data_IF_515470197041
#
_entry.id   IF_515470197041
#
_cell.length_a   1.000
_cell.length_b   1.000
_cell.length_c   1.000
_cell.angle_alpha   90.00
_cell.angle_beta   90.00
_cell.angle_gamma   90.00
#
_symmetry.space_group_name_H-M   'P 1'
#
loop_
_entity.id
_entity.type
_entity.pdbx_description
1 polymer ?
#
# COMPACT_ATOMS: atom_id res chain seq x y z
N UNK A 1 31.69 -24.07 -60.57
CA UNK A 1 30.95 -24.12 -59.21
C UNK A 1 30.06 -22.98 -58.74
N UNK A 2 28.72 -22.40 -60.06
CA UNK A 2 27.81 -21.82 -59.82
C UNK A 2 26.98 -21.03 -58.90
N UNK A 3 27.25 -20.11 -58.04
CA UNK A 3 26.54 -19.42 -57.31
C UNK A 3 25.04 -18.72 -57.46
N UNK A 4 23.95 -20.00 -57.44
CA UNK A 4 22.87 -19.65 -57.92
C UNK A 4 22.39 -18.69 -56.83
N UNK A 5 21.29 -17.53 -57.82
CA UNK A 5 20.83 -16.76 -57.02
C UNK A 5 19.53 -17.53 -55.80
N UNK A 6 18.94 -18.37 -56.22
CA UNK A 6 18.33 -18.87 -55.33
C UNK A 6 19.00 -19.87 -53.77
N UNK A 7 20.36 -20.15 -54.10
CA UNK A 7 21.13 -20.39 -53.02
C UNK A 7 21.43 -19.06 -51.97
N UNK A 8 21.60 -18.13 -52.48
CA UNK A 8 21.80 -17.25 -51.76
C UNK A 8 20.72 -16.51 -50.94
N UNK A 9 19.54 -16.63 -51.56
CA UNK A 9 18.14 -16.23 -51.05
C UNK A 9 17.80 -17.25 -49.92
N UNK A 10 18.29 -18.64 -50.27
CA UNK A 10 17.65 -19.76 -49.07
C UNK A 10 18.69 -19.78 -47.71
N UNK A 11 20.37 -18.98 -48.21
CA UNK A 11 21.14 -18.91 -47.08
C UNK A 11 20.67 -17.49 -45.88
N UNK A 12 20.21 -16.37 -46.88
CA UNK A 12 19.55 -15.21 -46.09
C UNK A 12 18.60 -15.75 -45.42
N UNK A 13 17.38 -16.18 -45.74
CA UNK A 13 16.44 -17.02 -45.03
C UNK A 13 17.29 -18.04 -43.74
N UNK A 14 17.27 -18.78 -44.00
CA UNK A 14 18.55 -19.06 -42.90
C UNK A 14 18.91 -18.83 -41.62
N UNK A 15 19.91 -17.66 -42.23
CA UNK A 15 20.84 -16.89 -41.33
C UNK A 15 19.47 -15.76 -40.66
N UNK A 16 18.37 -15.04 -41.03
CA UNK A 16 17.43 -14.77 -40.74
C UNK A 16 16.60 -15.73 -39.21
N UNK A 17 16.43 -16.60 -39.71
CA UNK A 17 15.63 -17.43 -38.96
C UNK A 17 16.66 -17.75 -37.79
N UNK A 18 17.62 -17.88 -38.46
CA UNK A 18 18.74 -18.09 -37.11
C UNK A 18 18.36 -17.13 -36.01
N UNK A 19 19.10 -15.43 -36.58
CA UNK A 19 19.17 -14.66 -35.74
C UNK A 19 17.38 -14.15 -34.49
N UNK A 20 16.57 -14.68 -35.30
CA UNK A 20 15.15 -14.70 -34.95
C UNK A 20 14.74 -15.45 -33.24
N UNK A 21 15.45 -16.96 -34.00
CA UNK A 21 15.51 -17.96 -32.37
C UNK A 21 16.64 -17.40 -31.53
N UNK A 22 17.62 -16.70 -32.11
CA UNK A 22 18.42 -16.21 -31.09
C UNK A 22 17.80 -15.18 -30.35
N UNK A 23 17.12 -14.19 -30.84
CA UNK A 23 16.78 -12.99 -30.07
C UNK A 23 15.18 -13.43 -29.72
N UNK A 24 14.31 -14.36 -29.97
CA UNK A 24 13.71 -15.14 -28.93
C UNK A 24 14.08 -15.40 -28.07
N UNK A 25 15.34 -16.53 -27.84
CA UNK A 25 15.85 -17.34 -26.44
C UNK A 25 15.95 -15.85 -26.00
N UNK A 26 16.79 -14.79 -26.38
CA UNK A 26 17.04 -13.72 -25.26
C UNK A 26 15.99 -13.21 -25.01
N UNK A 27 14.69 -13.21 -25.69
CA UNK A 27 13.74 -12.49 -25.18
C UNK A 27 13.45 -13.33 -23.98
N UNK A 28 13.08 -14.65 -24.44
CA UNK A 28 12.42 -15.44 -23.40
C UNK A 28 13.37 -15.52 -21.92
N UNK A 29 14.82 -15.25 -22.26
CA UNK A 29 15.55 -15.19 -20.93
C UNK A 29 15.68 -14.51 -20.52
N UNK A 30 15.56 -12.63 -20.83
CA UNK A 30 14.80 -11.27 -20.61
C UNK A 30 13.70 -11.90 -19.78
N UNK A 31 12.39 -11.97 -19.93
CA UNK A 31 11.31 -12.60 -19.51
C UNK A 31 11.48 -13.73 -18.54
N UNK A 32 12.04 -14.20 -18.91
CA UNK A 32 12.21 -15.35 -17.01
C UNK A 32 13.06 -14.55 -16.30
N UNK A 33 14.20 -14.15 -16.71
CA UNK A 33 14.79 -13.45 -14.72
C UNK A 33 13.90 -12.42 -14.52
N UNK A 34 13.10 -11.78 -15.55
CA UNK A 34 12.24 -10.37 -15.48
C UNK A 34 10.96 -11.07 -14.23
N UNK A 35 10.98 -12.51 -14.61
CA UNK A 35 9.83 -13.30 -13.43
C UNK A 35 10.13 -14.30 -13.03
N UNK A 36 11.44 -14.28 -12.43
CA UNK A 36 11.77 -15.01 -11.41
C UNK A 36 11.02 -14.93 -10.13
N UNK A 37 10.41 -15.15 -9.41
CA UNK A 37 9.80 -15.01 -8.47
C UNK A 37 10.28 -13.58 -7.81
N UNK A 38 9.62 -12.84 -6.77
CA UNK A 38 10.11 -12.48 -5.76
C UNK A 38 10.05 -13.15 -4.74
N UNK A 39 11.16 -13.71 -4.19
CA UNK A 39 11.38 -15.02 -3.33
C UNK A 39 11.52 -14.54 -2.06
N UNK A 40 10.86 -12.82 -1.51
CA UNK A 40 11.23 -12.34 -0.46
C UNK A 40 9.98 -11.56 -0.03
N UNK A 41 9.73 -10.81 0.96
CA UNK A 41 8.89 -10.05 1.62
C UNK A 41 8.51 -9.11 0.81
N UNK A 42 7.75 -8.21 0.21
CA UNK A 42 7.81 -7.21 -0.40
C UNK A 42 8.29 -5.71 0.56
N UNK A 43 9.01 -5.10 -0.76
CA UNK A 43 9.59 -3.69 0.25
C UNK A 43 7.88 -2.77 0.58
N UNK A 44 7.99 -1.97 1.86
CA UNK A 44 6.93 -1.02 2.19
C UNK A 44 6.40 -0.37 0.73
N UNK A 45 7.26 -0.04 -0.14
CA UNK A 45 6.65 0.75 -1.19
C UNK A 45 5.54 0.08 -2.23
N UNK A 46 5.86 -1.48 -2.57
CA UNK A 46 4.98 -2.08 -3.17
C UNK A 46 3.89 -2.46 -2.53
N UNK A 47 4.11 -2.54 -0.90
CA UNK A 47 2.55 -2.94 -0.31
C UNK A 47 1.76 -1.51 -0.15
N UNK A 48 2.54 -0.83 -0.46
CA UNK A 48 1.50 0.97 -0.39
C UNK A 48 0.87 0.99 -1.90
N UNK A 49 1.55 0.31 -2.59
CA UNK A 49 0.81 0.34 -4.01
C UNK A 49 -0.10 -0.50 -4.18
N UNK A 50 -0.30 -1.62 -3.30
CA UNK A 50 -1.59 -2.76 -3.69
C UNK A 50 -2.43 -2.31 -2.74
N UNK A 51 -2.13 -1.53 -1.69
CA UNK A 51 -3.05 -0.59 -0.61
C UNK A 51 -3.65 0.57 -1.58
N UNK A 52 -3.25 1.15 -2.68
CA UNK A 52 -3.83 1.90 -3.50
C UNK A 52 -4.62 1.20 -4.74
N UNK A 53 -4.50 -0.05 -4.75
CA UNK A 53 -5.30 -1.10 -5.60
C UNK A 53 -6.23 -1.31 -5.14
N UNK A 54 -5.88 -2.09 -4.04
CA UNK A 54 -7.18 -2.39 -2.62
C UNK A 54 -8.13 -1.38 -2.47
N UNK A 55 -7.87 -0.08 -1.84
CA UNK A 55 -8.64 0.92 -1.73
C UNK A 55 -9.43 1.29 -3.21
N UNK A 56 -8.71 1.64 -4.72
CA UNK A 56 -9.44 2.06 -5.85
C UNK A 56 -10.35 0.41 -5.93
N UNK A 57 -10.38 -0.67 -5.87
CA UNK A 57 -11.09 -1.84 -6.14
C UNK A 57 -12.30 -1.62 -4.95
N UNK A 58 -11.85 -1.35 -3.68
CA UNK A 58 -13.02 -1.29 -2.99
C UNK A 58 -14.22 0.33 -3.46
N UNK A 59 -13.57 1.43 -3.52
CA UNK A 59 -14.09 2.39 -4.17
C UNK A 59 -15.24 2.38 -5.61
N UNK A 60 -14.59 1.88 -6.39
CA UNK A 60 -15.24 1.26 -7.34
C UNK A 60 -16.36 0.10 -7.26
N UNK A 61 -15.91 -0.51 -6.12
CA UNK A 61 -17.49 -1.48 -6.02
C UNK A 61 -18.43 -1.04 -4.86
N UNK A 62 -17.97 0.22 -3.95
CA UNK A 62 -18.77 0.77 -2.64
C UNK A 62 -19.15 1.89 -3.16
N UNK A 63 -18.48 2.71 -3.77
CA UNK A 63 -19.23 4.02 -4.03
C UNK A 63 -18.17 5.48 -3.66
N UNK A 64 -17.27 4.51 -2.36
CA UNK A 64 -16.61 5.49 -1.27
C UNK A 64 -15.40 4.71 -0.82
N UNK A 65 -14.63 5.43 -0.38
CA UNK A 65 -13.44 4.73 0.37
C UNK A 65 -13.75 4.17 1.41
N UNK A 66 -13.19 3.13 2.23
CA UNK A 66 -13.79 2.44 3.22
C UNK A 66 -13.48 3.54 4.93
N UNK A 67 -14.64 2.83 5.74
CA UNK A 67 -14.85 3.39 6.63
C UNK A 67 -14.35 2.66 7.74
N UNK A 68 -14.11 2.71 9.08
CA UNK A 68 -13.99 2.13 10.23
C UNK A 68 -15.19 1.75 10.34
N UNK A 69 -15.13 0.37 10.97
CA UNK A 69 -16.16 -0.58 11.39
C UNK A 69 -16.66 0.16 12.76
N UNK A 70 -18.11 1.04 12.51
CA UNK A 70 -18.34 1.39 14.32
C UNK A 70 -19.96 0.53 14.71
N UNK A 71 -20.01 0.87 16.15
CA UNK A 71 -20.78 0.33 16.57
C UNK A 71 -22.07 1.28 16.78
N UNK A 72 -23.37 0.90 16.02
CA UNK A 72 -24.60 1.37 15.63
C UNK A 72 -25.09 2.30 16.70
N UNK A 73 -25.20 1.73 18.39
CA UNK A 73 -25.47 2.87 18.98
C UNK A 73 -24.16 3.49 19.89
N UNK A 74 -23.44 3.38 19.79
CA UNK A 74 -22.32 4.40 20.96
C UNK A 74 -21.95 5.31 19.14
N UNK A 75 -21.73 4.40 18.05
CA UNK A 75 -20.78 5.27 17.15
C UNK A 75 -19.24 5.35 17.52
N UNK A 76 -18.58 4.12 18.31
CA UNK A 76 -17.36 3.76 19.01
C UNK A 76 -16.67 3.28 17.51
N UNK A 77 -15.85 3.39 17.18
CA UNK A 77 -14.98 2.56 16.25
C UNK A 77 -14.41 1.47 16.57
N UNK A 78 -15.34 -0.09 16.36
CA UNK A 78 -14.01 -1.04 16.77
C UNK A 78 -13.09 -1.54 15.98
N UNK A 79 -13.62 -1.61 14.85
CA UNK A 79 -12.30 -2.22 13.50
C UNK A 79 -11.87 -1.37 12.73
N UNK A 80 -10.51 -0.97 12.21
CA UNK A 80 -10.44 -0.61 11.46
C UNK A 80 -10.45 -1.03 9.95
N UNK A 81 -11.02 0.03 8.86
CA UNK A 81 -11.85 0.03 7.78
C UNK A 81 -10.73 -0.71 6.80
N UNK A 82 -9.37 -1.16 7.32
CA UNK A 82 -8.52 -2.26 7.28
C UNK A 82 -8.26 -3.53 6.53
N UNK A 83 -9.68 -3.60 7.51
CA UNK A 83 -10.14 -5.57 7.49
C UNK A 83 -10.89 -5.66 6.52
N UNK A 84 -11.69 -4.24 5.91
CA UNK A 84 -12.35 -4.52 4.41
C UNK A 84 -11.89 -4.52 3.31
N UNK A 85 -10.52 -4.23 3.01
CA UNK A 85 -9.36 -4.55 2.26
C UNK A 85 -8.90 -5.85 1.33
N UNK A 86 -8.63 -6.70 2.26
CA UNK A 86 -8.17 -7.99 1.72
C UNK A 86 -9.08 -8.90 0.91
N UNK A 87 -9.99 -8.77 0.91
CA UNK A 87 -10.87 -9.36 -0.50
C UNK A 87 -10.91 -8.79 -1.65
N UNK A 88 -10.72 -7.56 -1.79
CA UNK A 88 -10.61 -6.29 -2.93
C UNK A 88 -9.33 -7.08 -3.54
N UNK A 89 -8.45 -7.50 -3.20
CA UNK A 89 -6.92 -8.27 -3.81
C UNK A 89 -7.29 -10.10 -3.74
N UNK A 90 -8.43 -10.27 -3.70
CA UNK A 90 -8.64 -11.63 -3.49
C UNK A 90 -7.95 -12.52 -2.37
N UNK A 91 -7.36 -12.28 -1.49
CA UNK A 91 -7.21 -12.54 -0.69
C UNK A 91 -8.12 -12.48 0.83
N UNK A 92 -7.92 -13.74 1.65
CA UNK A 92 -9.06 -14.17 2.50
C UNK A 92 -8.95 -14.19 4.13
N UNK A 93 -9.80 -13.64 5.11
CA UNK A 93 -9.49 -13.21 6.11
C UNK A 93 -10.08 -14.33 6.80
N UNK A 94 -9.62 -14.98 8.05
CA UNK A 94 -10.30 -15.84 9.23
C UNK A 94 -11.84 -14.51 9.41
N UNK A 95 -12.93 -15.52 9.79
CA UNK A 95 -13.85 -14.69 10.57
C UNK A 95 -13.73 -14.07 11.70
N UNK A 96 -14.45 -13.17 11.26
CA UNK A 96 -14.36 -11.48 12.60
C UNK A 96 -15.76 -11.00 13.24
N UNK A 97 -16.00 -10.54 14.22
CA UNK A 97 -17.34 -10.47 14.63
C UNK A 97 -17.32 -8.48 14.92
N UNK A 98 -17.97 -8.06 14.04
CA UNK A 98 -17.98 -6.47 13.72
C UNK A 98 -18.82 -6.00 14.47
N UNK A 99 -19.42 -6.30 15.55
CA UNK A 99 -20.09 -5.73 16.90
C UNK A 99 -19.09 -6.20 18.18
N UNK A 100 -17.73 -6.39 17.96
CA UNK A 100 -16.49 -6.07 19.02
C UNK A 100 -15.44 -5.40 18.43
N UNK A 101 -15.04 -4.51 20.03
CA UNK A 101 -13.77 -3.80 19.22
C UNK A 101 -12.57 -5.11 18.79
N UNK A 102 -11.43 -4.43 17.99
CA UNK A 102 -10.29 -5.32 17.35
C UNK A 102 -9.77 -6.00 18.44
N UNK A 103 -9.70 -5.63 19.97
CA UNK A 103 -8.65 -6.39 20.92
C UNK A 103 -9.34 -7.78 21.54
N UNK A 104 -11.05 -7.48 21.48
CA UNK A 104 -12.13 -8.35 21.67
C UNK A 104 -11.46 -9.96 21.71
N UNK A 105 -11.74 -10.69 23.24
CA UNK A 105 -11.98 -12.57 22.53
C UNK A 105 -12.15 -12.75 21.17
N UNK A 106 -13.69 -12.12 20.53
CA UNK A 106 -14.00 -12.69 19.26
C UNK A 106 -12.92 -12.67 18.17
N UNK A 107 -12.19 -11.31 18.36
CA UNK A 107 -11.43 -10.61 16.87
C UNK A 107 -9.88 -11.02 17.61
N UNK A 108 -9.49 -12.30 18.16
CA UNK A 108 -8.11 -12.05 18.74
C UNK A 108 -7.16 -13.28 17.73
N UNK A 109 -8.23 -13.81 16.80
CA UNK A 109 -7.38 -14.45 15.44
C UNK A 109 -6.79 -13.39 14.45
N UNK A 110 -7.94 -12.39 13.93
CA UNK A 110 -7.88 -11.84 13.11
C UNK A 110 -6.30 -10.81 13.42
N UNK A 111 -6.59 -10.66 15.12
CA UNK A 111 -5.69 -9.29 15.09
C UNK A 111 -4.45 -10.01 15.46
N UNK A 112 -4.08 -11.17 15.48
CA UNK A 112 -3.06 -12.21 15.47
C UNK A 112 -2.24 -12.57 14.20
N UNK A 113 -3.28 -12.04 13.16
CA UNK A 113 -2.60 -12.09 11.74
C UNK A 113 -1.94 -10.47 11.28
N UNK A 114 -0.96 -10.74 10.02
CA UNK A 114 -1.18 -9.75 9.24
C UNK A 114 -0.88 -10.27 7.89
N UNK A 115 -2.23 -9.63 7.26
CA UNK A 115 -2.50 -10.09 5.99
C UNK A 115 -1.26 -9.41 4.77
N UNK A 116 -1.10 -10.30 3.56
CA UNK A 116 0.07 -10.45 2.78
C UNK A 116 0.30 -8.93 2.31
N UNK A 117 -1.84 -8.15 2.16
CA UNK A 117 -2.01 -6.79 1.61
C UNK A 117 -1.08 -6.01 2.50
N UNK A 118 -0.75 -6.00 3.62
CA UNK A 118 -0.23 -5.37 4.46
C UNK A 118 1.43 -5.66 4.77
N UNK A 119 2.14 -6.36 4.54
CA UNK A 119 3.30 -7.39 4.71
C UNK A 119 4.01 -6.48 3.83
N UNK A 120 5.03 -6.67 4.51
CA UNK A 120 6.50 -5.62 3.93
C UNK A 120 7.77 -6.29 4.48
N UNK A 121 8.93 -6.16 4.11
CA UNK A 121 10.16 -6.58 4.21
C UNK A 121 10.58 -6.05 5.76
N UNK A 122 10.21 -5.31 6.42
CA UNK A 122 10.34 -4.17 7.56
C UNK A 122 9.45 -5.15 8.27
N UNK A 123 8.58 -5.62 8.53
CA UNK A 123 7.53 -6.25 9.67
C UNK A 123 8.12 -7.58 10.06
N UNK A 124 9.42 -8.07 9.26
CA UNK A 124 10.29 -9.20 10.06
C UNK A 124 10.97 -8.92 11.41
N UNK A 125 10.74 -7.30 11.84
CA UNK A 125 10.99 -7.28 13.42
C UNK A 125 9.74 -7.45 14.07
N UNK A 126 9.64 -8.25 14.48
CA UNK A 126 8.86 -8.02 15.80
C UNK A 126 8.81 -6.65 16.77
N UNK A 127 7.52 -5.57 16.66
CA UNK A 127 8.01 -4.27 17.38
C UNK A 127 7.37 -5.27 19.37
N UNK A 128 7.94 -5.08 20.09
CA UNK A 128 7.71 -5.20 21.56
C UNK A 128 6.92 -3.67 22.01
N UNK A 129 5.69 -3.47 21.78
CA UNK A 129 5.35 -2.21 22.53
C UNK A 129 5.22 -2.66 23.72
N UNK A 130 5.41 -2.77 24.81
CA UNK A 130 5.57 -2.51 26.27
C UNK A 130 4.64 -3.97 26.66
N UNK A 131 5.26 -4.81 26.70
CA UNK A 131 4.94 -5.99 27.98
C UNK A 131 4.01 -7.27 27.10
N UNK A 132 3.50 -6.82 25.93
CA UNK A 132 3.37 -7.74 24.82
C UNK A 132 3.19 -7.53 23.56
N UNK A 133 3.78 -9.01 22.90
CA UNK A 133 4.20 -9.13 21.88
C UNK A 133 3.09 -9.08 21.40
N UNK A 134 2.88 -7.77 20.42
CA UNK A 134 1.74 -7.29 19.65
C UNK A 134 2.20 -7.71 17.88
N UNK A 135 1.39 -8.87 17.47
CA UNK A 135 1.18 -9.64 16.06
C UNK A 135 0.65 -8.83 15.44
N UNK A 136 0.60 -8.30 14.32
CA UNK A 136 -0.23 -7.79 12.99
C UNK A 136 -0.13 -6.42 12.67
N UNK A 137 1.03 -6.00 13.22
CA UNK A 137 1.59 -4.41 13.02
C UNK A 137 1.80 -4.03 11.48
N UNK A 138 0.82 -3.20 11.14
CA UNK A 138 0.86 -2.33 10.07
C UNK A 138 1.69 -0.91 9.78
N UNK A 139 2.60 -1.09 8.54
CA UNK A 139 3.10 0.53 8.48
C UNK A 139 2.10 1.40 7.63
N UNK A 140 1.14 1.38 7.05
CA UNK A 140 0.58 1.58 6.42
C UNK A 140 -0.99 2.78 7.12
N UNK A 141 -0.79 3.70 7.40
CA UNK A 141 -1.61 4.69 8.18
C UNK A 141 -2.40 5.73 7.37
N UNK A 142 -3.74 5.84 7.14
CA UNK A 142 -4.92 6.34 6.75
C UNK A 142 -4.30 8.32 7.10
N UNK A 143 -4.87 8.90 6.02
CA UNK A 143 -4.88 10.57 6.63
C UNK A 143 -6.34 10.73 6.72
N UNK A 144 -6.45 11.39 8.03
CA UNK A 144 -8.15 12.12 7.73
C UNK A 144 -8.05 13.54 8.47
N UNK A 145 -9.19 13.90 7.73
CA UNK A 145 -9.81 15.48 8.14
C UNK A 145 -9.98 15.77 9.22
N UNK A 146 -10.29 16.35 9.78
CA UNK A 146 -10.90 17.07 11.31
C UNK A 146 -11.93 16.72 11.41
N UNK A 147 -13.09 16.23 10.43
CA UNK A 147 -14.46 15.23 10.44
C UNK A 147 -13.68 13.67 10.88
N UNK A 148 -12.62 13.65 11.05
CA UNK A 148 -12.21 11.91 10.93
C UNK A 148 -12.70 11.07 9.15
N UNK A 149 -13.29 11.79 7.98
CA UNK A 149 -13.39 11.06 6.99
C UNK A 149 -11.75 11.59 6.11
N UNK A 150 -11.70 10.61 5.32
CA UNK A 150 -10.72 10.71 4.16
C UNK A 150 -10.05 12.39 3.77
N UNK A 151 -8.60 12.45 3.99
CA UNK A 151 -8.04 13.81 3.42
C UNK A 151 -8.43 13.87 1.89
N UNK A 152 -9.09 15.15 1.43
CA UNK A 152 -9.38 15.40 0.22
C UNK A 152 -10.90 14.60 -0.98
N UNK A 153 -11.46 14.23 0.61
CA UNK A 153 -12.66 13.87 0.20
C UNK A 153 -13.65 14.67 0.21
N UNK A 154 -13.46 15.39 0.87
CA UNK A 154 -14.84 16.81 0.88
C UNK A 154 -13.77 17.91 0.84
N UNK A 155 -13.37 18.35 -0.30
CA UNK A 155 -12.96 19.26 0.00
C UNK A 155 -13.05 20.83 -0.53
N UNK A 156 -14.66 20.83 -0.43
CA UNK A 156 -15.29 22.54 -0.40
C UNK A 156 -15.88 22.90 1.40
N UNK A 157 -15.39 21.98 2.01
CA UNK A 157 -16.24 22.19 3.30
C UNK A 157 -14.67 21.85 4.53
N UNK A 158 -13.77 21.16 4.13
CA UNK A 158 -12.79 20.73 4.85
C UNK A 158 -11.20 20.70 4.64
N UNK A 159 -10.09 21.16 5.23
CA UNK A 159 -8.99 22.14 4.78
C UNK A 159 -8.43 19.87 4.04
N UNK A 160 -7.03 20.61 3.39
CA UNK A 160 -6.28 19.75 2.05
C UNK A 160 -5.03 19.56 2.20
N UNK A 161 -4.81 18.27 3.24
CA UNK A 161 -3.16 18.37 3.16
C UNK A 161 -2.59 17.64 1.78
N UNK A 162 -2.07 18.48 1.23
CA UNK A 162 -0.96 17.71 -0.34
C UNK A 162 0.32 17.80 -0.02
N UNK A 163 1.08 16.90 -0.60
CA UNK A 163 1.82 16.50 -0.48
C UNK A 163 2.35 16.24 -1.93
N UNK A 164 4.20 17.37 -2.27
CA UNK A 164 4.05 17.07 -3.50
C UNK A 164 3.30 17.70 -4.54
N UNK A 165 2.20 18.86 -3.76
CA UNK A 165 1.26 19.08 -4.89
C UNK A 165 -0.65 18.11 -4.81
N UNK A 166 -0.06 16.55 -4.63
CA UNK A 166 -1.49 15.90 -4.33
C UNK A 166 -1.77 15.63 -3.51
N UNK A 167 -3.35 15.64 -2.90
CA UNK A 167 -4.00 15.20 -2.03
C UNK A 167 -3.40 13.38 -1.14
N UNK A 168 -3.02 13.73 0.08
CA UNK A 168 -2.01 12.58 0.54
C UNK A 168 -3.31 11.56 1.17
N UNK A 169 -3.51 9.98 1.02
CA UNK A 169 -4.49 9.22 1.38
C UNK A 169 -3.97 8.83 2.45
N UNK A 170 -2.79 8.06 2.66
CA UNK A 170 -2.31 7.39 3.32
C UNK A 170 -0.61 7.12 3.45
N UNK A 171 -0.10 7.23 4.75
CA UNK A 171 1.02 7.47 5.04
C UNK A 171 2.10 6.00 4.83
N UNK A 172 3.02 6.02 5.01
CA UNK A 172 3.86 4.65 4.81
C UNK A 172 4.59 5.03 6.38
N UNK A 173 4.38 4.59 7.48
CA UNK A 173 5.39 4.77 8.89
C UNK A 173 6.61 3.72 8.94
N UNK A 174 7.70 4.19 9.35
CA UNK A 174 9.07 3.06 10.26
C UNK A 174 8.26 2.49 11.27
N UNK A 175 9.04 1.43 11.71
CA UNK A 175 8.38 0.55 12.52
C UNK A 175 8.10 0.85 14.36
N UNK A 176 8.27 2.11 14.82
CA UNK A 176 7.91 2.61 15.63
C UNK A 176 6.39 3.52 16.00
N UNK A 177 5.88 3.75 14.74
CA UNK A 177 4.87 4.48 15.10
C UNK A 177 3.72 3.45 14.08
N UNK A 178 4.13 1.67 13.70
CA UNK A 178 3.55 0.69 13.61
C UNK A 178 2.33 0.86 14.80
N UNK A 179 0.87 0.18 14.19
CA UNK A 179 -0.50 0.26 14.77
C UNK A 179 -0.65 -1.22 14.09
N UNK A 180 -1.75 -2.23 15.48
CA UNK A 180 -1.71 -3.01 14.91
C UNK A 180 -3.22 -2.61 13.93
N UNK A 181 -3.07 -3.60 12.96
CA UNK A 181 -3.75 -3.95 11.81
C UNK A 181 -5.30 -3.53 11.64
N UNK A 182 -5.48 -3.96 12.69
CA UNK A 182 -7.25 -4.05 13.54
C UNK A 182 -7.60 -3.10 14.07
N UNK A 183 -6.73 -2.13 14.56
CA UNK A 183 -7.22 -1.29 15.38
C UNK A 183 -7.20 0.19 14.56
N UNK A 184 -8.53 0.53 15.09
CA UNK A 184 -9.34 1.99 14.13
C UNK A 184 -8.71 2.91 14.59
N UNK A 185 -7.30 2.98 14.19
CA UNK A 185 -6.44 4.53 14.54
C UNK A 185 -5.35 4.42 13.65
N UNK A 186 -5.27 5.95 13.21
CA UNK A 186 -4.61 6.48 11.90
C UNK A 186 -4.46 8.23 12.37
N UNK A 187 -3.76 8.55 11.62
CA UNK A 187 -3.23 10.01 11.42
C UNK A 187 -4.31 11.20 11.15
N UNK A 188 -4.26 12.04 12.06
CA UNK A 188 -5.38 13.54 11.93
C UNK A 188 -4.09 13.97 10.55
N UNK A 189 -4.42 15.35 10.02
CA UNK A 189 -4.04 16.13 9.22
C UNK A 189 -2.78 16.95 9.67
N UNK A 190 -3.54 17.25 10.95
CA UNK A 190 -2.04 17.62 12.19
C UNK A 190 -0.79 17.01 12.99
N UNK A 191 -1.42 15.75 12.55
CA UNK A 191 -0.25 14.94 13.18
C UNK A 191 0.93 14.89 12.27
N UNK A 192 0.04 14.65 10.68
CA UNK A 192 1.29 14.33 9.62
C UNK A 192 1.85 15.44 9.50
N UNK A 193 1.79 16.42 9.71
CA UNK A 193 2.51 17.89 9.59
C UNK A 193 3.33 18.29 10.56
N UNK A 194 3.07 17.89 11.60
CA UNK A 194 4.05 17.83 12.96
C UNK A 194 5.16 16.79 13.01
N UNK A 195 4.98 15.60 12.08
CA UNK A 195 5.56 14.44 12.20
C UNK A 195 6.26 14.93 10.67
N UNK A 196 5.84 15.68 9.82
CA UNK A 196 6.88 15.73 8.57
C UNK A 196 7.59 16.82 9.15
N UNK A 197 7.34 18.13 9.74
CA UNK A 197 8.83 18.52 10.94
C UNK A 197 9.43 18.34 11.15
N UNK A 198 8.87 17.13 11.87
CA UNK A 198 9.98 16.52 12.97
C UNK A 198 11.05 16.12 12.13
N UNK A 199 10.66 15.27 10.66
CA UNK A 199 11.50 14.54 10.06
C UNK A 199 12.39 15.38 8.69
N UNK A 200 12.33 16.41 8.50
CA UNK A 200 13.10 17.11 8.09
C UNK A 200 14.56 17.44 8.50
N UNK A 201 14.74 17.27 9.69
CA UNK A 201 15.82 17.17 10.21
C UNK A 201 16.31 15.91 10.55
N UNK A 202 15.82 14.91 10.26
CA UNK A 202 15.83 13.71 10.42
C UNK A 202 16.84 12.60 9.59
N UNK A 203 18.17 12.08 9.89
CA UNK A 203 18.54 11.53 8.93
C UNK A 203 17.52 9.67 9.27
N UNK A 204 16.31 9.53 9.98
CA UNK A 204 15.69 8.53 10.30
C UNK A 204 14.11 8.67 9.91
N UNK A 205 13.89 9.44 8.86
CA UNK A 205 12.11 9.93 9.10
C UNK A 205 11.20 8.55 9.40
N UNK A 206 10.40 8.67 10.62
CA UNK A 206 9.20 8.35 10.23
C UNK A 206 8.18 8.32 9.40
N UNK A 207 8.07 8.92 8.36
CA UNK A 207 7.24 9.32 7.40
C UNK A 207 8.03 8.92 6.01
N UNK A 208 8.09 7.31 5.67
CA UNK A 208 9.02 6.66 4.57
C UNK A 208 8.22 6.73 3.22
N UNK A 209 6.70 7.23 3.43
CA UNK A 209 6.04 6.66 1.74
C UNK A 209 4.83 7.77 2.29
N UNK A 210 4.41 8.94 0.86
CA UNK A 210 3.15 8.86 0.76
C UNK A 210 2.08 8.21 -0.39
N UNK A 211 0.92 7.97 -0.12
CA UNK A 211 0.03 7.51 -0.94
C UNK A 211 -1.00 7.98 -1.49
N UNK A 212 -0.95 8.43 -2.66
CA UNK A 212 -1.89 9.39 -3.03
C UNK A 212 -3.31 8.69 -3.75
N UNK A 213 -4.47 9.96 -4.09
CA UNK A 213 -5.49 8.71 -4.36
C UNK A 213 -5.01 8.26 -5.96
N UNK A 214 -4.57 8.77 -7.06
CA UNK A 214 -4.27 7.64 -7.90
C UNK A 214 -3.35 6.85 -7.88
N UNK A 215 -3.28 6.24 -6.55
CA UNK A 215 -2.45 5.14 -6.15
C UNK A 215 -0.76 5.24 -6.36
N UNK A 216 -0.39 6.57 -6.64
CA UNK A 216 0.87 6.88 -6.89
C UNK A 216 1.49 7.01 -5.70
N UNK A 217 2.80 6.22 -5.28
CA UNK A 217 3.90 6.14 -4.43
C UNK A 217 4.76 6.74 -4.26
N UNK A 218 5.25 8.26 -3.18
CA UNK A 218 6.60 8.96 -3.59
C UNK A 218 7.45 8.43 -2.04
N UNK A 219 8.63 8.64 -1.92
CA UNK A 219 9.09 8.75 -0.86
C UNK A 219 10.23 10.26 -0.38
N UNK A 220 10.72 10.46 1.19
CA UNK A 220 10.99 11.81 1.01
C UNK A 220 12.06 12.04 0.07
N UNK A 221 12.60 13.16 0.38
CA UNK A 221 12.10 14.53 0.32
C UNK A 221 10.48 14.75 -0.41
N UNK A 222 9.73 15.47 0.99
CA UNK A 222 8.53 15.57 0.97
C UNK A 222 8.28 17.40 0.75
N UNK A 223 7.32 17.95 -0.15
CA UNK A 223 6.56 19.61 0.36
C UNK A 223 4.83 19.32 0.79
N UNK A 224 4.92 20.21 1.47
CA UNK A 224 3.49 19.93 1.84
C UNK A 224 2.87 21.14 1.92
N UNK A 225 1.58 21.44 1.61
CA UNK A 225 1.03 22.57 1.73
C UNK A 225 -0.45 21.98 2.32
N UNK A 226 -1.31 22.82 3.42
CA UNK A 226 -2.43 22.83 3.91
C UNK A 226 -3.58 23.86 3.10
N UNK A 227 -4.33 23.41 2.36
CA UNK A 227 -5.14 24.19 1.66
C UNK A 227 -6.35 24.40 2.68
N UNK A 228 -6.94 25.42 2.70
CA UNK A 228 -8.27 25.54 3.17
C UNK A 228 -9.12 25.51 2.40
N UNK A 229 -10.67 25.41 2.79
CA UNK A 229 -11.91 25.23 1.84
C UNK A 229 -11.99 26.39 1.30
N UNK A 230 -12.53 26.19 0.30
CA UNK A 230 -13.42 27.96 -0.83
C UNK A 230 -13.98 28.51 0.12
#
# INVERSE_FOLDING_TARGET
>A
MTNSPLRKKIGYTVLMLLVLVVAFDQFLRYCQTRLEPYNGTPPLKNTMKLLGLALHNYQERHGSLPDDIRDTSTGENLLSWRVLLPEEVSETLPGYQNSEPWDAPGNRELTGLLPDLYEHAGNDRPVTLSDQRVVGLTSALGVKNPSGNWNGTDTDSEPVLSINGKPVLCVGVAAAERVTWTRPVDYSISEVIDQLQRDQASTSPTIQYALFADGHVIQPPFTWKLSEPE
#
